data_IF_808634567357
#
_entry.id   IF_808634567357
#
_cell.length_a   1.000
_cell.length_b   1.000
_cell.length_c   1.000
_cell.angle_alpha   90.00
_cell.angle_beta   90.00
_cell.angle_gamma   90.00
#
_symmetry.space_group_name_H-M   'P 1'
#
loop_
_entity.id
_entity.type
_entity.pdbx_description
1 polymer ?
#
# COMPACT_ATOMS: atom_id res chain seq x y z
N UNK A 1 5.49 -5.84 -5.09
CA UNK A 1 4.10 -6.47 -4.42
C UNK A 1 4.19 -6.55 -3.31
N UNK A 2 4.94 -5.78 -2.33
CA UNK A 2 4.97 -6.14 -1.20
C UNK A 2 4.53 -6.05 -0.27
N UNK A 3 3.17 -6.84 -0.57
CA UNK A 3 1.83 -7.39 0.75
C UNK A 3 2.38 -8.15 1.56
N UNK A 4 1.95 -8.06 2.89
CA UNK A 4 2.28 -8.48 3.78
C UNK A 4 2.37 -10.07 3.75
N UNK A 5 1.70 -11.06 2.87
CA UNK A 5 1.75 -12.13 2.98
C UNK A 5 3.10 -12.52 2.20
N UNK A 6 3.76 -12.03 1.28
CA UNK A 6 5.01 -11.77 0.46
C UNK A 6 6.35 -11.22 1.36
N UNK A 7 6.14 -11.32 2.90
CA UNK A 7 7.13 -11.30 3.94
C UNK A 7 7.10 -12.76 4.30
N UNK A 8 8.45 -13.04 4.69
CA UNK A 8 8.74 -14.61 5.56
C UNK A 8 9.89 -14.27 6.21
N UNK A 9 9.41 -14.44 7.01
CA UNK A 9 10.36 -14.78 8.65
C UNK A 9 11.57 -15.91 8.75
N UNK A 10 12.51 -15.93 8.47
CA UNK A 10 13.42 -17.06 8.48
C UNK A 10 13.71 -17.60 9.80
N UNK A 11 13.41 -18.66 9.92
CA UNK A 11 13.67 -19.66 11.34
C UNK A 11 15.31 -19.35 11.70
N UNK A 12 15.84 -19.96 10.85
CA UNK A 12 17.21 -20.18 10.44
C UNK A 12 17.96 -19.19 10.72
N UNK A 13 18.00 -17.91 9.99
CA UNK A 13 18.98 -16.27 10.27
C UNK A 13 17.86 -15.17 10.76
N UNK A 14 16.56 -15.18 11.22
CA UNK A 14 16.01 -14.51 11.66
C UNK A 14 15.60 -12.78 10.85
N UNK A 15 15.55 -13.58 9.79
CA UNK A 15 15.55 -12.38 8.64
C UNK A 15 14.30 -12.53 7.82
N UNK A 16 13.91 -11.15 7.74
CA UNK A 16 12.60 -11.29 6.35
C UNK A 16 13.14 -11.08 5.53
N UNK A 17 12.62 -11.86 3.90
CA UNK A 17 12.90 -12.16 3.16
C UNK A 17 11.76 -11.60 2.28
N UNK A 18 11.58 -10.20 1.03
CA UNK A 18 10.48 -10.11 0.35
C UNK A 18 10.44 -11.26 -0.82
N UNK A 19 9.29 -12.10 -0.95
CA UNK A 19 8.89 -13.03 -2.09
C UNK A 19 8.45 -12.25 -3.54
N UNK A 20 7.93 -13.48 -4.43
CA UNK A 20 6.97 -13.02 -5.28
C UNK A 20 6.76 -11.70 -6.13
N UNK A 21 7.97 -11.82 -6.94
CA UNK A 21 8.78 -10.73 -7.61
C UNK A 21 8.23 -10.33 -9.01
N UNK A 22 6.88 -10.73 -9.51
CA UNK A 22 6.51 -10.77 -11.42
C UNK A 22 6.35 -9.66 -11.19
N UNK A 23 5.54 -8.78 -10.65
CA UNK A 23 5.70 -7.31 -11.53
C UNK A 23 6.73 -6.76 -10.96
N UNK A 24 7.85 -6.72 -10.23
CA UNK A 24 8.44 -6.08 -9.78
C UNK A 24 9.02 -5.31 -11.10
N UNK A 25 9.80 -3.85 -10.89
CA UNK A 25 10.40 -2.65 -12.26
C UNK A 25 10.68 -1.81 -11.63
N UNK A 26 11.27 -0.53 -12.40
CA UNK A 26 11.66 0.61 -11.71
C UNK A 26 10.52 1.33 -11.40
N UNK A 27 10.27 1.86 -10.35
CA UNK A 27 9.22 2.87 -9.64
C UNK A 27 10.07 3.59 -8.56
N UNK A 28 8.84 4.55 -7.82
CA UNK A 28 8.79 5.46 -7.26
C UNK A 28 9.07 4.63 -5.87
N UNK A 29 10.39 4.56 -4.97
CA UNK A 29 10.21 3.97 -3.61
C UNK A 29 8.97 4.10 -2.89
N UNK A 30 8.67 4.86 -2.63
CA UNK A 30 6.97 5.72 -2.27
C UNK A 30 6.37 4.19 -2.35
N UNK A 31 6.11 4.21 -3.60
CA UNK A 31 4.85 3.43 -3.70
C UNK A 31 5.01 2.02 -2.92
N UNK A 32 5.72 1.68 -3.10
CA UNK A 32 6.06 0.02 -2.00
C UNK A 32 5.76 0.57 -0.74
N UNK A 33 6.60 2.02 -0.26
CA UNK A 33 6.02 2.02 0.96
C UNK A 33 4.34 1.76 1.51
N UNK A 34 3.29 2.89 0.41
CA UNK A 34 2.22 2.75 0.22
C UNK A 34 1.56 1.55 -0.17
N UNK A 35 2.25 0.66 -0.62
CA UNK A 35 1.55 -0.67 -0.65
C UNK A 35 1.32 -1.47 0.53
N UNK A 36 2.54 -1.08 1.42
CA UNK A 36 2.64 -2.19 2.36
C UNK A 36 1.97 -1.22 3.47
N UNK A 37 1.36 -0.13 3.96
CA UNK A 37 0.77 0.20 4.53
C UNK A 37 -0.83 0.36 4.24
N UNK A 38 -1.26 0.18 2.62
CA UNK A 38 -2.40 -0.07 2.65
C UNK A 38 -2.79 -1.76 2.94
N UNK A 39 -2.40 -2.74 2.33
CA UNK A 39 -2.26 -4.16 2.38
C UNK A 39 -2.19 -4.31 4.18
N UNK A 40 -1.28 -4.14 4.72
CA UNK A 40 -1.36 -4.06 6.03
C UNK A 40 -1.75 -3.60 7.06
N UNK A 41 -2.94 -2.91 6.13
CA UNK A 41 -3.84 -2.02 7.42
C UNK A 41 -3.04 -1.02 8.32
N UNK A 42 -2.24 -0.01 8.30
CA UNK A 42 -1.27 0.73 8.71
C UNK A 42 -2.18 1.74 9.88
N UNK A 43 -1.67 1.90 10.57
CA UNK A 43 -2.31 3.22 10.82
C UNK A 43 -1.43 4.50 11.10
N UNK A 44 -1.78 5.45 11.49
CA UNK A 44 -1.29 6.38 11.32
C UNK A 44 0.17 6.61 11.94
N UNK A 45 0.19 5.79 12.81
CA UNK A 45 1.61 5.51 13.87
C UNK A 45 2.78 4.84 12.83
N UNK A 46 1.90 3.76 12.70
CA UNK A 46 2.48 2.57 11.80
C UNK A 46 3.22 3.39 10.75
N UNK A 47 2.44 4.07 9.71
CA UNK A 47 2.97 5.20 8.49
C UNK A 47 3.74 6.23 9.16
N UNK A 48 4.03 6.81 9.83
CA UNK A 48 5.04 7.50 10.39
C UNK A 48 6.41 6.64 10.86
N UNK A 49 6.09 6.05 11.37
CA UNK A 49 7.25 4.67 11.55
C UNK A 49 8.12 4.34 10.22
N UNK A 50 6.93 3.58 9.08
CA UNK A 50 7.66 3.37 7.86
C UNK A 50 8.34 4.12 6.91
N UNK A 51 7.93 5.49 7.04
CA UNK A 51 8.52 6.78 6.27
C UNK A 51 9.86 6.87 7.18
N UNK A 52 9.73 7.10 8.74
CA UNK A 52 10.70 7.61 9.20
C UNK A 52 12.37 6.54 9.14
N UNK A 53 11.57 5.46 9.24
CA UNK A 53 13.10 4.11 9.05
C UNK A 53 13.08 4.21 7.56
N UNK A 54 12.45 4.54 6.67
CA UNK A 54 12.91 4.65 4.52
C UNK A 54 13.82 5.92 4.84
N UNK A 55 13.22 6.79 5.23
CA UNK A 55 13.76 8.38 5.24
C UNK A 55 14.67 8.58 5.90
N UNK A 56 15.00 7.99 7.02
CA UNK A 56 16.20 8.38 8.16
C UNK A 56 15.86 9.91 8.70
N UNK A 57 14.45 10.28 8.85
CA UNK A 57 14.13 11.44 9.36
C UNK A 57 12.59 11.24 9.47
N UNK A 58 11.99 12.05 10.64
CA UNK A 58 10.69 12.22 10.74
C UNK A 58 9.66 12.87 9.34
N UNK A 59 9.22 12.65 8.33
CA UNK A 59 8.68 13.07 6.94
C UNK A 59 8.34 14.07 7.42
N UNK A 60 8.63 15.26 6.51
CA UNK A 60 7.97 16.36 6.50
C UNK A 60 6.39 16.20 5.66
N UNK A 61 5.67 17.51 5.88
CA UNK A 61 4.48 17.83 5.30
C UNK A 61 4.56 17.17 3.50
N UNK A 62 5.42 17.53 2.60
CA UNK A 62 5.22 17.07 1.09
C UNK A 62 6.15 15.75 1.09
N UNK A 63 6.62 15.00 1.86
CA UNK A 63 6.89 13.80 2.06
C UNK A 63 5.76 13.16 2.42
N UNK A 64 4.72 13.12 3.50
CA UNK A 64 3.90 12.57 3.70
C UNK A 64 2.72 12.85 3.14
N UNK A 65 2.69 14.19 1.93
CA UNK A 65 1.28 14.11 0.98
C UNK A 65 2.03 13.51 -0.41
N UNK A 66 3.29 13.35 -0.41
CA UNK A 66 3.64 12.38 -1.37
C UNK A 66 3.21 10.89 -0.93
N UNK A 67 3.11 10.37 -0.10
CA UNK A 67 3.01 8.93 0.50
C UNK A 67 1.55 9.05 0.36
N UNK A 68 0.67 10.01 0.57
CA UNK A 68 -0.99 10.12 0.62
C UNK A 68 -0.96 9.59 -1.15
N UNK A 69 -0.45 10.58 -1.57
CA UNK A 69 -1.16 10.65 -2.93
C UNK A 69 -0.35 9.03 -3.66
N UNK A 70 0.41 8.33 -3.50
CA UNK A 70 0.58 7.03 -3.74
C UNK A 70 -0.12 5.98 -2.89
N UNK A 71 -0.62 6.15 -1.79
CA UNK A 71 -1.71 5.33 -1.25
C UNK A 71 -3.33 5.15 -2.06
N UNK A 72 -3.59 6.53 -2.71
CA UNK A 72 -4.50 6.56 -3.58
C UNK A 72 -3.99 6.09 -4.69
N UNK A 73 -2.98 6.27 -5.81
CA UNK A 73 -2.26 5.38 -6.29
C UNK A 73 -2.76 3.86 -6.78
N UNK A 74 -2.56 3.02 -5.32
CA UNK A 74 -2.37 2.21 -4.90
C UNK A 74 -3.51 1.48 -4.91
N UNK A 75 -4.43 2.67 -3.98
CA UNK A 75 -5.95 1.83 -4.22
C UNK A 75 -6.66 2.02 -5.33
N UNK A 76 -6.57 2.92 -5.93
CA UNK A 76 -6.77 2.94 -7.47
C UNK A 76 -6.76 1.78 -8.29
N UNK A 77 -5.16 1.55 -8.59
CA UNK A 77 -5.44 0.10 -9.35
C UNK A 77 -5.35 -1.13 -8.59
N UNK A 78 -5.77 -1.18 -7.12
CA UNK A 78 -6.10 -2.27 -7.05
C UNK A 78 -7.44 -2.38 -6.99
N UNK A 79 -8.54 -1.27 -7.05
CA UNK A 79 -10.24 -1.26 -7.03
C UNK A 79 -10.27 -1.71 -8.57
N UNK A 80 -9.65 -1.53 -9.35
CA UNK A 80 -9.57 -1.85 -10.91
C UNK A 80 -9.10 -3.08 -11.57
N UNK A 81 -8.16 -3.21 -10.48
CA UNK A 81 -8.11 -4.75 -10.55
C UNK A 81 -8.78 -5.74 -10.12
N UNK A 82 -9.57 -5.71 -9.01
CA UNK A 82 -10.94 -6.17 -8.19
C UNK A 82 -11.78 -6.53 -9.35
N UNK A 83 -11.95 -5.00 -10.04
CA UNK A 83 -13.38 -5.24 -10.90
C UNK A 83 -12.82 -6.00 -12.09
N UNK A 84 -11.72 -6.10 -12.65
CA UNK A 84 -11.42 -7.22 -13.79
C UNK A 84 -11.67 -8.67 -13.25
N UNK A 85 -11.45 -8.71 -12.45
CA UNK A 85 -11.80 -10.07 -11.49
C UNK A 85 -13.24 -10.46 -11.16
N UNK A 86 -14.23 -9.78 -10.72
CA UNK A 86 -15.25 -9.96 -10.58
C UNK A 86 -16.66 -10.81 -11.64
N UNK A 87 -16.03 -11.39 -12.87
CA UNK A 87 -16.66 -12.12 -13.54
C UNK A 87 -16.08 -13.21 -13.23
N UNK A 88 -14.66 -13.17 -13.22
CA UNK A 88 -14.32 -14.87 -12.60
C UNK A 88 -14.56 -15.39 -11.24
N UNK A 89 -14.63 -14.47 -10.12
CA UNK A 89 -14.67 -14.58 -8.88
C UNK A 89 -15.74 -14.17 -7.80
N UNK A 90 -16.83 -13.26 -8.35
CA UNK A 90 -18.09 -13.29 -8.30
C UNK A 90 -17.97 -11.79 -7.23
N UNK A 91 -18.90 -11.85 -5.81
CA UNK A 91 -19.21 -10.99 -5.57
C UNK A 91 -18.20 -10.68 -4.37
N UNK A 92 -17.40 -11.54 -4.24
CA UNK A 92 -16.27 -11.32 -2.77
C UNK A 92 -15.23 -10.41 -3.58
N UNK A 93 -14.78 -10.57 -4.88
CA UNK A 93 -13.59 -9.22 -5.63
C UNK A 93 -14.88 -7.90 -5.73
N UNK A 94 -15.81 -7.82 -5.90
CA UNK A 94 -17.11 -6.94 -5.79
C UNK A 94 -16.67 -5.80 -4.67
N UNK A 95 -16.75 -6.44 -3.51
CA UNK A 95 -17.20 -6.01 -1.84
C UNK A 95 -15.66 -5.63 -1.77
N UNK A 96 -14.05 -6.29 -2.03
CA UNK A 96 -13.34 -6.09 -2.22
C UNK A 96 -12.64 -4.67 -2.83
N UNK A 97 -13.14 -4.40 -4.13
CA UNK A 97 -13.03 -3.43 -4.91
C UNK A 97 -14.14 -1.78 -4.16
N UNK A 98 -15.24 -1.98 -3.79
CA UNK A 98 -15.81 -1.23 -3.22
C UNK A 98 -14.95 -0.44 -1.27
N UNK A 99 -14.29 -1.47 -0.65
CA UNK A 99 -14.10 -0.95 0.59
C UNK A 99 -12.64 -0.44 -0.01
N UNK A 100 -11.91 -0.69 -1.14
CA UNK A 100 -10.52 -0.29 -1.66
C UNK A 100 -11.05 1.06 -2.14
N UNK A 101 -11.93 1.22 -2.73
CA UNK A 101 -12.71 2.87 -3.09
C UNK A 101 -12.92 3.61 -2.38
N UNK A 102 -13.68 3.04 -1.34
CA UNK A 102 -13.43 4.04 -0.06
C UNK A 102 -12.54 4.55 0.66
N UNK A 103 -11.71 3.77 0.73
CA UNK A 103 -10.48 4.10 1.55
C UNK A 103 -9.67 5.45 0.60
N UNK A 104 -9.89 4.88 -0.73
CA UNK A 104 -9.30 5.84 -1.96
C UNK A 104 -9.70 7.27 -1.60
N UNK A 105 -11.49 7.15 -1.54
CA UNK A 105 -11.78 8.46 -1.26
C UNK A 105 -11.58 8.74 0.25
N UNK A 106 -11.42 8.28 1.17
CA UNK A 106 -10.99 9.46 2.74
C UNK A 106 -9.56 9.76 2.11
N UNK A 107 -8.74 8.55 2.27
CA UNK A 107 -7.09 9.07 0.92
C UNK A 107 -7.14 10.63 0.61
N UNK A 108 -8.26 10.87 -0.21
CA UNK A 108 -8.21 11.80 -1.23
C UNK A 108 -8.77 13.01 -0.16
N UNK A 109 -9.84 12.87 0.42
CA UNK A 109 -10.02 14.36 1.28
C UNK A 109 -8.79 14.67 2.33
N UNK A 110 -8.04 13.33 2.83
CA UNK A 110 -7.03 13.59 3.99
C UNK A 110 -5.44 14.76 3.25
N UNK A 111 -5.56 14.54 1.49
CA UNK A 111 -4.67 14.80 0.44
C UNK A 111 -5.19 16.18 0.24
N UNK A 112 -6.18 16.50 0.36
CA UNK A 112 -7.19 17.98 0.08
C UNK A 112 -6.66 18.62 1.26
N UNK A 113 -6.66 18.06 2.35
CA UNK A 113 -6.64 18.98 3.26
C UNK A 113 -4.61 18.84 3.95
N UNK A 114 -4.10 18.05 3.49
CA UNK A 114 -2.98 18.34 3.91
C UNK A 114 -2.06 19.76 3.60
#
# INVERSE_FOLDING_TARGET
>A
DPLCENWVLSADDDRLYLIDWEYAGMNDGIWDLADVSIEGVFTPENDELLLTEYLGSKPDQNEYKHFLANKIYVDYLWTLWAKTRVPYDGQPMEDWAVERYARLKDNLRLFAEA
#
